data_IF_869360457220
#
_entry.id   IF_869360457220
#
_cell.length_a   1.000
_cell.length_b   1.000
_cell.length_c   1.000
_cell.angle_alpha   90.00
_cell.angle_beta   90.00
_cell.angle_gamma   90.00
#
_symmetry.space_group_name_H-M   'P 1'
#
loop_
_entity.id
_entity.type
_entity.pdbx_description
1 polymer ?
#
# COMPACT_ATOMS: atom_id res chain seq x y z
N UNK A 1 -18.44 -6.62 43.43
CA UNK A 1 -18.43 -7.73 42.01
C UNK A 1 -19.48 -7.07 41.45
N UNK A 2 -19.46 -7.00 39.93
CA UNK A 2 -19.74 -5.50 39.59
C UNK A 2 -20.17 -6.48 38.21
N UNK A 3 -21.65 -7.02 37.49
CA UNK A 3 -22.08 -7.54 36.91
C UNK A 3 -21.33 -6.53 35.07
N UNK A 4 -21.07 -7.27 34.23
CA UNK A 4 -20.78 -6.71 32.84
C UNK A 4 -22.02 -7.05 31.60
N UNK A 5 -22.59 -5.85 31.29
CA UNK A 5 -23.99 -5.77 30.85
C UNK A 5 -23.41 -5.78 29.48
N UNK A 6 -23.69 -6.43 28.60
CA UNK A 6 -23.64 -6.34 27.31
C UNK A 6 -24.32 -5.93 26.68
N UNK A 7 -23.61 -4.94 25.53
CA UNK A 7 -24.39 -3.85 25.15
C UNK A 7 -24.59 -4.02 23.95
N UNK A 8 -25.87 -4.37 23.33
CA UNK A 8 -26.40 -4.70 21.95
C UNK A 8 -26.51 -3.24 20.97
N UNK A 9 -25.26 -3.33 20.36
CA UNK A 9 -25.54 -2.11 19.35
C UNK A 9 -26.23 -2.50 17.97
N UNK A 10 -27.34 -1.55 17.85
CA UNK A 10 -28.39 -1.41 16.73
C UNK A 10 -27.93 -1.11 15.61
N UNK A 11 -28.12 -1.47 14.68
CA UNK A 11 -28.08 -0.61 13.16
C UNK A 11 -28.54 1.03 12.98
N UNK A 12 -27.71 1.76 12.13
CA UNK A 12 -28.13 3.06 11.63
C UNK A 12 -26.91 3.98 12.11
N UNK A 13 -26.42 4.77 11.12
CA UNK A 13 -26.22 5.51 10.74
C UNK A 13 -25.40 6.24 9.37
N UNK A 14 -25.72 6.39 8.24
CA UNK A 14 -24.41 7.07 7.52
C UNK A 14 -24.25 8.23 7.85
N UNK A 15 -23.00 8.48 7.80
CA UNK A 15 -22.36 9.17 8.54
C UNK A 15 -20.73 9.14 8.34
N UNK A 16 -19.48 9.74 7.61
CA UNK A 16 -18.47 9.84 7.35
C UNK A 16 -17.39 8.45 8.51
N UNK A 17 -16.99 8.06 7.76
CA UNK A 17 -15.95 7.35 8.04
C UNK A 17 -14.45 8.31 8.53
N UNK A 18 -13.78 8.50 8.99
CA UNK A 18 -12.89 8.40 9.81
C UNK A 18 -12.14 7.30 9.20
N UNK A 19 -10.83 7.49 8.63
CA UNK A 19 -9.85 6.51 7.98
C UNK A 19 -9.42 5.85 9.31
N UNK A 20 -9.97 4.40 9.53
CA UNK A 20 -9.37 3.61 10.07
C UNK A 20 -8.88 3.09 9.52
N UNK A 21 -7.27 2.69 9.56
CA UNK A 21 -6.31 2.19 8.99
C UNK A 21 -7.05 0.68 8.22
N UNK A 22 -8.03 0.59 7.35
CA UNK A 22 -8.61 -0.77 6.92
C UNK A 22 -7.84 -1.27 5.84
N UNK A 23 -7.36 -2.46 6.03
CA UNK A 23 -7.06 -3.06 4.56
C UNK A 23 -8.34 -3.55 3.64
N UNK A 24 -7.37 -3.11 2.61
CA UNK A 24 -8.52 -3.12 0.86
C UNK A 24 -7.95 -4.94 0.74
N UNK A 25 -9.42 -5.08 1.29
CA UNK A 25 -9.15 -6.80 0.94
C UNK A 25 -9.37 -7.35 -0.49
N UNK A 26 -10.06 -6.31 -1.34
CA UNK A 26 -10.26 -6.81 -2.82
C UNK A 26 -8.59 -6.69 -3.57
N UNK A 27 -8.04 -5.45 -3.32
CA UNK A 27 -6.65 -5.23 -3.58
C UNK A 27 -5.57 -6.14 -3.34
N UNK A 28 -6.05 -6.43 -1.94
CA UNK A 28 -5.44 -7.61 -1.58
C UNK A 28 -5.65 -9.22 -2.26
N UNK A 29 -6.64 -9.51 -2.31
CA UNK A 29 -7.48 -11.01 -3.24
C UNK A 29 -7.09 -10.92 -4.53
N UNK A 30 -6.98 -9.53 -5.21
CA UNK A 30 -6.32 -9.32 -6.47
C UNK A 30 -4.50 -10.03 -6.65
N UNK A 31 -4.15 -9.17 -6.03
CA UNK A 31 -2.48 -9.41 -5.85
C UNK A 31 -2.07 -10.50 -5.73
N UNK A 32 -2.56 -10.93 -4.31
CA UNK A 32 -3.18 -12.86 -4.48
C UNK A 32 -2.85 -13.58 -5.40
N UNK A 33 -3.94 -13.28 -6.16
CA UNK A 33 -4.29 -14.18 -7.81
C UNK A 33 -2.66 -13.65 -8.47
N UNK A 34 -2.83 -13.16 -8.50
CA UNK A 34 -1.59 -12.26 -9.80
C UNK A 34 -0.45 -12.70 -9.51
N UNK A 35 -0.02 -12.57 -8.05
CA UNK A 35 1.50 -13.38 -7.37
C UNK A 35 1.16 -14.87 -7.53
N UNK A 36 0.06 -15.64 -7.74
CA UNK A 36 0.40 -16.92 -7.59
C UNK A 36 0.28 -17.21 -9.21
N UNK A 37 -0.91 -16.62 -10.05
CA UNK A 37 -0.75 -17.52 -11.11
C UNK A 37 -1.36 -18.54 -11.29
N UNK A 38 -0.85 -19.42 -11.72
CA UNK A 38 -0.79 -20.72 -12.16
C UNK A 38 -0.23 -21.83 -11.01
N UNK A 39 0.13 -21.39 -9.79
CA UNK A 39 0.32 -22.68 -8.62
C UNK A 39 -0.60 -22.77 -8.48
N UNK A 40 -1.31 -23.63 -7.65
CA UNK A 40 -2.26 -24.73 -7.01
C UNK A 40 -2.29 -23.64 -5.56
N UNK A 41 -3.45 -24.00 -5.26
CA UNK A 41 -3.83 -23.13 -3.87
C UNK A 41 -2.90 -24.15 -2.42
N UNK A 42 -2.33 -25.18 -2.47
CA UNK A 42 -1.23 -25.73 -1.77
C UNK A 42 -0.03 -25.34 -1.72
N UNK A 43 0.45 -24.74 -3.33
CA UNK A 43 2.02 -24.65 -3.16
C UNK A 43 1.92 -23.16 -2.47
N UNK A 44 0.90 -22.22 -3.04
CA UNK A 44 0.93 -21.26 -2.51
C UNK A 44 0.83 -20.89 -0.94
N UNK A 45 -0.19 -21.63 -0.62
CA UNK A 45 0.03 -21.43 0.79
C UNK A 45 1.15 -22.38 1.53
N UNK A 46 1.74 -23.22 1.16
CA UNK A 46 3.05 -23.74 1.77
C UNK A 46 4.03 -22.49 1.89
N UNK A 47 4.80 -21.80 0.27
CA UNK A 47 4.94 -20.94 0.23
C UNK A 47 5.45 -19.49 1.34
N UNK A 48 3.72 -19.50 1.84
CA UNK A 48 3.25 -18.50 2.42
C UNK A 48 3.71 -18.71 4.12
N UNK A 49 3.43 -20.08 4.37
CA UNK A 49 3.60 -20.53 5.82
C UNK A 49 1.69 -20.68 6.45
N UNK A 50 1.06 -20.84 5.76
CA UNK A 50 -0.81 -20.92 5.91
C UNK A 50 -1.28 -22.00 5.52
N UNK A 51 -2.37 -22.46 5.88
CA UNK A 51 -2.91 -23.43 5.27
C UNK A 51 -4.04 -23.02 3.63
N UNK A 52 -3.89 -24.00 3.13
CA UNK A 52 -4.89 -23.79 2.08
C UNK A 52 -6.19 -23.52 1.77
N UNK A 53 -6.89 -23.71 2.63
CA UNK A 53 -8.58 -22.97 3.19
C UNK A 53 -8.24 -21.76 3.46
N UNK A 54 -7.20 -21.05 4.74
CA UNK A 54 -6.81 -19.81 4.63
C UNK A 54 -6.81 -18.97 3.33
N UNK A 55 -6.11 -19.78 2.50
CA UNK A 55 -5.89 -18.97 1.76
C UNK A 55 -6.71 -18.64 0.81
N UNK A 56 -7.50 -19.83 0.46
CA UNK A 56 -8.80 -19.40 -0.26
C UNK A 56 -10.30 -18.03 0.11
N UNK A 57 -10.04 -18.25 1.09
CA UNK A 57 -10.67 -17.51 1.87
C UNK A 57 -10.55 -16.31 1.58
N UNK A 58 -8.88 -15.81 1.84
CA UNK A 58 -8.24 -14.86 1.24
C UNK A 58 -8.57 -14.27 0.51
N UNK A 59 -8.55 -15.23 -0.77
CA UNK A 59 -8.82 -15.08 -2.21
C UNK A 59 -10.27 -14.61 -2.59
N UNK A 60 -11.41 -15.53 -1.51
CA UNK A 60 -12.58 -15.47 -1.42
C UNK A 60 -12.89 -13.60 -0.50
N UNK A 61 -11.62 -12.52 -0.72
CA UNK A 61 -12.19 -11.60 0.15
C UNK A 61 -12.75 -11.81 1.66
N UNK A 62 -11.94 -12.63 1.99
CA UNK A 62 -11.73 -12.43 3.75
C UNK A 62 -10.72 -11.12 4.09
N UNK A 63 -10.80 -10.85 5.58
CA UNK A 63 -9.72 -10.13 5.92
C UNK A 63 -9.04 -10.67 7.06
N UNK A 64 -7.90 -10.37 6.61
CA UNK A 64 -6.61 -11.37 7.01
C UNK A 64 -6.64 -10.91 8.51
N UNK A 65 -5.97 -11.75 9.20
CA UNK A 65 -5.17 -11.51 10.58
C UNK A 65 -4.53 -10.63 10.53
N UNK A 66 -3.44 -9.67 11.60
CA UNK A 66 -2.51 -9.77 11.34
C UNK A 66 -1.20 -10.50 11.27
N UNK A 67 -1.04 -11.50 12.06
CA UNK A 67 -0.15 -12.77 11.65
C UNK A 67 -0.13 -13.49 10.11
N UNK A 68 -1.19 -13.12 9.66
CA UNK A 68 -1.60 -13.71 8.25
C UNK A 68 -0.93 -12.59 7.18
N UNK A 69 -1.48 -10.94 7.81
CA UNK A 69 -1.26 -10.07 6.92
C UNK A 69 0.27 -10.24 6.53
N UNK A 70 1.08 -10.11 8.10
CA UNK A 70 2.67 -9.98 7.73
C UNK A 70 3.38 -10.96 7.08
N UNK A 71 2.74 -12.15 6.79
CA UNK A 71 3.19 -13.50 6.22
C UNK A 71 2.88 -12.97 4.88
N UNK A 72 1.95 -12.38 4.58
CA UNK A 72 1.23 -11.84 2.79
C UNK A 72 1.83 -11.24 2.21
N UNK A 73 1.68 -9.94 3.07
CA UNK A 73 3.12 -8.58 2.78
C UNK A 73 4.62 -8.92 2.20
N UNK A 74 5.10 -10.11 3.13
CA UNK A 74 6.42 -10.13 3.16
C UNK A 74 6.57 -11.29 1.67
N UNK A 75 5.95 -12.09 1.22
CA UNK A 75 5.41 -12.83 0.04
C UNK A 75 5.50 -12.23 -0.40
N UNK A 76 4.40 -10.99 -0.74
CA UNK A 76 3.85 -10.08 -2.06
C UNK A 76 5.48 -9.38 -2.19
N UNK A 77 5.44 -9.17 -1.06
CA UNK A 77 6.96 -8.07 -1.61
C UNK A 77 6.39 -6.44 -1.66
N UNK A 78 5.16 -6.31 -1.01
CA UNK A 78 4.53 -5.04 -0.91
C UNK A 78 4.50 -4.29 0.40
N UNK A 79 4.41 -3.42 0.93
CA UNK A 79 4.18 -2.95 2.08
C UNK A 79 2.76 -2.71 2.68
N UNK A 80 2.28 -2.86 3.88
CA UNK A 80 1.20 -2.43 4.61
C UNK A 80 0.03 -1.30 3.99
N UNK A 81 0.87 -0.36 3.89
CA UNK A 81 0.65 1.26 3.11
C UNK A 81 0.14 0.74 1.77
N UNK A 82 0.37 0.29 0.96
CA UNK A 82 0.15 0.11 -0.33
C UNK A 82 -1.20 -0.64 -0.49
N UNK A 83 -1.67 -1.53 0.67
CA UNK A 83 -3.05 -2.33 0.84
C UNK A 83 -3.59 -1.07 1.63
N UNK A 84 -3.39 -0.40 2.09
CA UNK A 84 -4.53 0.65 3.04
C UNK A 84 -5.65 1.04 2.45
N UNK A 85 -6.61 1.35 2.23
CA UNK A 85 -8.52 1.05 1.78
C UNK A 85 -8.19 2.80 2.47
N UNK A 86 -8.77 3.78 1.01
CA UNK A 86 -8.65 5.01 1.07
C UNK A 86 -7.64 5.59 -0.24
N UNK A 87 -8.13 7.14 -0.99
CA UNK A 87 -7.23 7.13 -1.38
C UNK A 87 -6.04 6.77 -1.33
N UNK A 88 -5.62 6.64 -2.78
CA UNK A 88 -3.74 6.19 -2.63
C UNK A 88 -3.45 7.77 -2.75
N UNK A 89 -1.98 8.45 -1.76
CA UNK A 89 -1.62 9.32 -1.76
C UNK A 89 -1.27 8.97 -3.24
N UNK A 90 -1.55 10.48 -4.34
CA UNK A 90 -0.82 10.51 -5.52
C UNK A 90 0.34 10.33 -5.68
N UNK A 91 0.88 9.46 -6.37
CA UNK A 91 2.16 8.81 -6.38
C UNK A 91 2.77 10.26 -6.64
N UNK A 92 3.85 11.00 -5.81
CA UNK A 92 4.08 12.10 -5.98
C UNK A 92 4.73 12.51 -7.00
N UNK A 93 4.96 13.19 -8.09
CA UNK A 93 5.62 13.65 -9.18
C UNK A 93 7.51 13.22 -8.66
N UNK A 94 7.99 12.42 -9.98
CA UNK A 94 9.22 11.79 -9.39
C UNK A 94 10.24 13.19 -8.96
N UNK A 95 9.63 14.35 -9.68
CA UNK A 95 10.81 15.63 -9.30
C UNK A 95 10.29 16.29 -7.92
N UNK A 96 9.26 16.06 -7.54
CA UNK A 96 8.81 16.51 -6.33
C UNK A 96 9.14 15.78 -5.24
N UNK A 97 9.15 14.20 -5.33
CA UNK A 97 9.97 13.52 -4.31
C UNK A 97 11.64 13.86 -4.47
N UNK A 98 12.15 13.90 -5.61
CA UNK A 98 13.68 14.12 -5.58
C UNK A 98 13.78 16.14 -4.57
N UNK A 99 13.06 16.65 -4.98
CA UNK A 99 12.92 18.63 -4.00
C UNK A 99 12.98 18.33 -2.75
N UNK A 100 11.74 17.25 -2.23
CA UNK A 100 11.75 17.11 -0.88
C UNK A 100 13.08 16.34 -0.18
N UNK A 101 13.23 15.70 -1.11
CA UNK A 101 15.07 14.80 -0.47
C UNK A 101 16.15 15.26 0.02
N UNK A 102 15.87 16.31 -1.26
CA UNK A 102 16.88 17.66 -1.36
C UNK A 102 16.79 18.64 -0.41
N UNK A 103 15.62 18.92 0.01
CA UNK A 103 15.28 19.99 1.17
C UNK A 103 15.54 19.41 2.63
N UNK A 104 15.73 17.84 2.64
CA UNK A 104 15.40 17.17 3.99
C UNK A 104 17.05 17.21 4.48
N UNK A 105 17.94 16.77 3.22
CA UNK A 105 18.95 16.86 3.48
C UNK A 105 20.25 17.65 4.46
N UNK A 106 20.08 17.41 5.72
CA UNK A 106 20.90 18.38 6.73
C UNK A 106 22.50 19.03 6.23
N UNK A 107 22.38 18.32 5.17
CA UNK A 107 24.34 18.99 4.48
C UNK A 107 24.45 19.63 3.54
N UNK A 108 23.19 19.67 3.24
CA UNK A 108 22.92 20.81 1.85
C UNK A 108 22.57 22.23 2.66
N UNK A 109 22.90 23.39 2.23
CA UNK A 109 22.36 24.60 2.44
C UNK A 109 21.32 24.85 1.46
N UNK A 110 20.25 25.62 1.75
CA UNK A 110 18.74 25.48 1.17
C UNK A 110 19.02 26.37 -0.44
N UNK A 111 20.41 26.82 -0.34
CA UNK A 111 20.53 27.47 -1.94
C UNK A 111 21.22 26.21 -2.85
N UNK A 112 21.85 25.38 -2.56
CA UNK A 112 22.41 24.17 -2.94
C UNK A 112 21.84 23.13 -3.47
N UNK A 113 20.69 22.93 -2.48
CA UNK A 113 19.37 21.70 -2.63
C UNK A 113 18.35 22.66 -3.54
N UNK A 114 18.40 23.80 -3.37
CA UNK A 114 17.54 24.46 -4.35
C UNK A 114 18.11 24.25 -6.05
N UNK A 115 19.65 24.76 -6.58
CA UNK A 115 20.10 24.45 -7.29
C UNK A 115 20.13 23.08 -7.99
N UNK A 116 20.45 21.88 -6.78
CA UNK A 116 20.80 20.44 -7.28
C UNK A 116 19.12 20.26 -7.90
N UNK A 117 18.06 20.43 -7.33
CA UNK A 117 16.88 20.26 -8.14
C UNK A 117 16.19 21.02 -9.16
N UNK A 118 16.84 22.35 -9.35
CA UNK A 118 16.44 22.88 -10.91
C UNK A 118 17.22 21.96 -11.92
N UNK A 119 18.79 21.94 -11.47
CA UNK A 119 19.61 20.91 -12.20
C UNK A 119 18.91 19.95 -12.95
N UNK A 120 18.30 18.87 -11.84
CA UNK A 120 17.59 17.80 -12.03
C UNK A 120 16.39 17.93 -12.95
N UNK A 121 15.51 19.02 -12.56
CA UNK A 121 13.95 19.05 -13.57
C UNK A 121 14.55 20.00 -15.04
N UNK A 122 15.53 20.31 -15.73
CA UNK A 122 16.29 20.56 -16.43
C UNK A 122 16.20 19.03 -17.33
N UNK A 123 17.64 18.28 -16.72
CA UNK A 123 17.64 17.41 -17.32
C UNK A 123 16.43 16.20 -17.27
N UNK A 124 15.73 15.96 -16.60
CA UNK A 124 14.71 15.21 -16.68
C UNK A 124 13.31 15.70 -17.91
N UNK A 125 13.35 17.05 -17.54
CA UNK A 125 12.19 17.70 -18.80
C UNK A 125 13.50 17.36 -20.33
N UNK A 126 14.33 17.60 -20.31
CA UNK A 126 15.26 17.36 -21.88
C UNK A 126 15.16 15.58 -21.92
N UNK A 127 15.23 14.56 -21.46
CA UNK A 127 14.77 13.25 -21.30
C UNK A 127 13.55 13.17 -21.87
N UNK A 128 12.48 13.49 -21.42
CA UNK A 128 10.95 13.29 -21.70
C UNK A 128 9.95 14.30 -22.47
N UNK A 129 10.78 15.08 -22.63
CA UNK A 129 10.13 15.89 -24.01
C UNK A 129 10.05 15.14 -25.64
N UNK A 130 11.17 14.23 -25.94
CA UNK A 130 10.41 13.53 -26.67
C UNK A 130 9.69 12.56 -26.47
N UNK A 131 9.02 12.20 -25.68
CA UNK A 131 7.65 11.39 -26.15
C UNK A 131 6.32 12.14 -26.07
N UNK A 132 6.39 13.10 -26.32
CA UNK A 132 5.33 14.10 -26.66
C UNK A 132 4.93 13.90 -28.21
N UNK A 133 4.97 12.77 -29.51
CA UNK A 133 5.16 12.60 -30.57
C UNK A 133 3.68 12.04 -30.82
N UNK A 134 2.61 12.90 -31.13
CA UNK A 134 1.43 12.86 -31.57
C UNK A 134 0.13 11.66 -31.04
#
# INVERSE_FOLDING_TARGET
MQQINYVRYACGRQGESMDTGQVDVKLLSQLLQSKRGNKSLREAAADIGITAPTLQRLEGGQTPTVDTLVKLVRWLGVSIDDLRAGPKKPKRDTLTEIEVLLRADPKLDGDAAETIANVARQVYDGFTRKKKKR
#
